data_IF_355518366733
#
_entry.id   IF_355518366733
#
_cell.length_a   1.000
_cell.length_b   1.000
_cell.length_c   1.000
_cell.angle_alpha   90.00
_cell.angle_beta   90.00
_cell.angle_gamma   90.00
#
_symmetry.space_group_name_H-M   'P 1'
#
loop_
_entity.id
_entity.type
_entity.pdbx_description
1 polymer ?
#
# COMPACT_ATOMS: atom_id res chain seq x y z
N UNK A 1 4.66 8.82 21.83
CA UNK A 1 4.35 8.28 20.78
C UNK A 1 4.34 9.15 19.58
N UNK A 2 4.89 9.80 18.92
CA UNK A 2 4.89 10.70 17.97
C UNK A 2 3.44 10.81 17.52
N UNK A 3 2.64 12.16 17.19
CA UNK A 3 1.04 12.26 17.00
C UNK A 3 0.99 12.06 15.74
N UNK A 4 0.42 11.18 15.01
CA UNK A 4 0.05 11.47 13.87
C UNK A 4 -0.98 12.78 12.81
N UNK A 5 -0.20 13.35 12.41
CA UNK A 5 -0.89 14.20 11.70
C UNK A 5 -1.12 14.25 10.56
N UNK A 6 -2.77 15.02 9.99
CA UNK A 6 -3.16 14.90 8.21
C UNK A 6 -2.67 15.86 8.26
N UNK A 7 -2.34 15.89 6.71
CA UNK A 7 -1.30 17.19 5.84
C UNK A 7 -2.22 16.82 4.19
N UNK A 8 -1.38 17.96 3.87
CA UNK A 8 -1.78 17.74 2.09
C UNK A 8 -0.83 18.12 0.98
N UNK A 9 0.26 17.94 0.59
CA UNK A 9 1.09 17.78 -0.51
C UNK A 9 0.50 17.42 -1.74
N UNK A 10 0.87 18.19 -3.11
CA UNK A 10 0.60 17.85 -4.52
C UNK A 10 -0.58 17.83 -4.67
N UNK A 11 -1.82 17.87 -4.52
CA UNK A 11 -3.37 17.75 -4.08
C UNK A 11 -3.79 16.39 -3.19
N UNK A 12 -2.61 15.74 -2.90
CA UNK A 12 -2.77 14.61 -1.72
C UNK A 12 -2.99 14.75 -0.49
N UNK A 13 -4.10 14.47 0.11
CA UNK A 13 -3.68 14.16 2.14
C UNK A 13 -2.79 13.37 2.36
N UNK A 14 -2.49 13.36 3.28
CA UNK A 14 -1.38 12.12 3.64
C UNK A 14 -1.22 11.98 5.27
N UNK A 15 -0.95 11.22 6.23
CA UNK A 15 -0.68 11.30 7.50
C UNK A 15 0.77 11.12 7.66
N UNK A 16 1.15 12.12 8.45
CA UNK A 16 2.86 12.12 9.13
C UNK A 16 2.83 11.52 10.35
N UNK A 17 3.48 10.90 10.56
CA UNK A 17 4.35 10.80 11.80
C UNK A 17 5.93 11.36 12.16
N UNK A 18 6.46 12.22 13.12
CA UNK A 18 8.01 12.95 12.49
C UNK A 18 8.29 11.85 14.08
N UNK A 19 9.50 11.87 13.80
CA UNK A 19 10.55 11.35 15.20
C UNK A 19 10.97 12.64 15.72
N UNK A 20 11.39 12.58 17.22
CA UNK A 20 11.95 13.96 17.82
C UNK A 20 12.60 14.74 17.33
N UNK A 21 13.76 13.93 16.76
CA UNK A 21 14.93 14.38 15.95
C UNK A 21 14.52 15.30 14.67
N UNK A 22 13.32 14.84 14.36
CA UNK A 22 12.81 15.62 12.86
C UNK A 22 13.19 14.33 11.70
N UNK A 23 13.75 13.50 11.80
CA UNK A 23 14.12 12.28 11.37
C UNK A 23 15.56 12.94 10.30
N UNK A 24 16.13 13.45 10.54
CA UNK A 24 17.61 13.80 10.07
C UNK A 24 18.40 13.15 10.32
N UNK A 25 18.77 12.54 9.24
CA UNK A 25 19.86 11.70 8.39
C UNK A 25 19.60 10.51 8.32
N UNK A 26 18.11 10.14 8.80
CA UNK A 26 17.91 9.00 8.10
C UNK A 26 16.86 9.07 6.77
N UNK A 27 16.32 7.91 5.94
CA UNK A 27 15.50 8.24 4.63
C UNK A 27 14.11 7.97 5.57
N UNK A 28 13.54 8.85 4.64
CA UNK A 28 11.74 8.82 5.23
C UNK A 28 11.67 7.64 5.09
N UNK A 29 10.36 7.37 5.43
CA UNK A 29 9.48 5.97 5.26
C UNK A 29 8.56 6.53 4.94
N UNK A 30 7.72 5.95 3.56
CA UNK A 30 6.78 6.28 2.66
C UNK A 30 6.26 4.63 2.10
N UNK A 31 4.91 5.15 2.87
CA UNK A 31 3.57 3.71 3.02
C UNK A 31 2.63 4.28 2.06
N UNK A 32 2.41 3.13 1.57
CA UNK A 32 2.07 3.13 -0.13
C UNK A 32 0.73 2.08 0.66
N UNK A 33 -0.80 2.69 0.31
CA UNK A 33 -2.05 1.54 1.08
C UNK A 33 -2.58 1.50 -0.51
N UNK A 34 -3.44 0.21 -0.43
CA UNK A 34 -4.26 -0.65 -1.77
C UNK A 34 -5.59 0.15 -1.24
N UNK A 35 -6.32 -1.38 -1.91
CA UNK A 35 -7.70 -1.05 -1.87
C UNK A 35 -8.05 -2.59 -0.92
N UNK A 36 -9.53 -1.57 -0.19
CA UNK A 36 -9.93 -0.18 -0.09
C UNK A 36 -9.49 0.51 0.69
N UNK A 37 -8.66 0.50 1.09
CA UNK A 37 -7.91 1.40 2.14
C UNK A 37 -7.42 2.02 1.87
N UNK A 38 -6.70 3.20 3.10
CA UNK A 38 -6.71 4.19 3.01
C UNK A 38 -5.35 4.72 4.03
N UNK A 39 -4.63 5.85 3.53
CA UNK A 39 -3.22 6.20 4.44
C UNK A 39 -3.49 5.67 5.97
N UNK A 40 -4.96 5.52 6.02
CA UNK A 40 -5.31 5.43 7.99
C UNK A 40 -5.08 4.00 8.36
N UNK A 41 -4.73 2.78 7.00
CA UNK A 41 -3.98 1.54 7.68
C UNK A 41 -2.96 1.71 7.82
N UNK A 42 -1.90 2.75 7.78
CA UNK A 42 -1.03 2.66 8.45
C UNK A 42 -0.96 3.78 10.24
N UNK A 43 -2.02 3.79 10.46
CA UNK A 43 -2.00 4.87 11.45
C UNK A 43 -1.51 4.49 12.70
N UNK A 44 -0.89 2.41 13.27
CA UNK A 44 -0.45 2.29 13.96
C UNK A 44 1.26 1.99 13.90
N UNK A 45 1.32 1.87 12.49
CA UNK A 45 3.14 1.54 11.99
C UNK A 45 3.41 3.05 12.19
N UNK A 46 2.76 4.00 11.27
CA UNK A 46 3.32 5.62 11.64
C UNK A 46 3.96 5.96 13.15
N UNK A 47 3.53 6.03 14.21
CA UNK A 47 4.39 6.03 15.16
C UNK A 47 5.32 5.36 15.94
N UNK A 48 5.37 3.91 14.91
CA UNK A 48 6.46 2.85 15.07
C UNK A 48 8.08 3.26 14.59
N UNK A 49 7.39 3.44 13.40
CA UNK A 49 8.40 3.96 12.22
C UNK A 49 9.17 5.52 12.91
N UNK A 50 8.19 5.91 13.05
CA UNK A 50 8.83 7.47 13.88
C UNK A 50 9.51 7.40 14.97
N UNK A 51 9.08 5.77 15.86
CA UNK A 51 10.37 5.94 17.21
C UNK A 51 11.95 5.46 16.56
N UNK A 52 11.99 4.72 15.33
CA UNK A 52 13.29 4.77 14.77
C UNK A 52 13.96 5.21 14.56
N UNK A 53 13.79 6.79 14.65
CA UNK A 53 14.04 8.10 13.76
C UNK A 53 14.25 8.61 12.23
N UNK A 54 12.88 7.76 11.67
CA UNK A 54 12.58 7.76 10.65
C UNK A 54 11.47 8.37 10.42
N UNK A 55 11.15 9.63 9.46
CA UNK A 55 10.27 10.63 9.02
C UNK A 55 9.37 9.42 8.74
N UNK A 56 7.88 9.52 8.59
CA UNK A 56 7.08 8.32 8.35
C UNK A 56 6.06 9.09 7.77
N UNK A 57 5.39 8.66 6.57
CA UNK A 57 4.63 9.22 5.59
C UNK A 57 3.92 8.36 4.73
N UNK A 58 2.16 8.94 4.76
CA UNK A 58 1.56 7.84 4.10
C UNK A 58 0.72 8.65 3.39
N UNK A 59 0.23 8.41 2.11
CA UNK A 59 -0.48 9.54 1.31
C UNK A 59 -2.00 8.47 0.80
N UNK A 60 -2.56 9.55 1.18
CA UNK A 60 -3.84 8.88 0.31
C UNK A 60 -4.00 8.77 -1.39
N UNK A 61 -3.95 7.36 -1.65
CA UNK A 61 -3.28 7.81 -3.34
C UNK A 61 -5.23 8.48 -4.10
N UNK A 62 -5.16 9.25 -5.28
CA UNK A 62 -5.90 9.60 -6.27
C UNK A 62 -7.19 8.93 -5.78
N UNK A 63 -8.43 10.11 -5.22
CA UNK A 63 -9.67 8.50 -5.68
C UNK A 63 -9.61 7.87 -4.41
N UNK A 64 -8.50 7.84 -3.03
CA UNK A 64 -8.79 7.24 -2.07
C UNK A 64 -9.02 7.90 -0.93
N UNK A 65 -9.70 7.81 0.17
CA UNK A 65 -9.76 8.43 1.19
C UNK A 65 -10.01 10.11 0.98
N UNK A 66 -9.27 10.88 1.80
CA UNK A 66 -9.65 12.63 1.27
C UNK A 66 -8.89 13.03 -0.21
N UNK A 67 -8.13 12.15 -0.59
CA UNK A 67 -7.16 12.76 -1.99
C UNK A 67 -8.56 12.75 -2.88
N UNK A 68 -8.63 13.80 -3.79
CA UNK A 68 -9.10 13.90 -4.82
C UNK A 68 -8.66 12.95 -5.83
N UNK A 69 -9.98 12.12 -6.68
CA UNK A 69 -9.66 11.95 -7.77
C UNK A 69 -8.91 12.53 -8.96
N UNK A 70 -8.01 11.57 -9.75
CA UNK A 70 -7.69 12.65 -10.82
C UNK A 70 -7.50 11.85 -12.22
N UNK A 71 -8.73 11.77 -12.82
CA UNK A 71 -9.40 11.02 -14.08
C UNK A 71 -8.44 10.90 -15.47
N UNK A 72 -7.90 10.34 -16.07
CA UNK A 72 -8.45 8.73 -15.49
C UNK A 72 -7.18 8.15 -14.77
N UNK A 73 -8.47 7.71 -13.72
CA UNK A 73 -7.41 7.15 -12.29
C UNK A 73 -6.95 5.98 -12.45
N UNK A 74 -6.26 5.46 -13.87
CA UNK A 74 -5.15 4.32 -13.97
C UNK A 74 -4.06 4.36 -13.54
N UNK A 75 -3.68 2.64 -12.83
CA UNK A 75 -2.40 2.37 -12.75
C UNK A 75 -1.10 3.99 -12.89
N UNK A 76 -1.18 3.98 -14.32
CA UNK A 76 0.39 4.96 -14.57
C UNK A 76 -0.04 6.24 -14.60
N UNK A 77 -1.28 6.48 -13.88
CA UNK A 77 -1.47 7.95 -13.50
C UNK A 77 -1.55 8.05 -11.79
N UNK A 78 -1.60 6.92 -11.69
CA UNK A 78 -1.45 6.86 -9.49
C UNK A 78 0.62 6.83 -9.44
N UNK A 79 1.13 5.81 -10.74
CA UNK A 79 2.68 5.78 -10.42
C UNK A 79 3.15 7.43 -10.46
N UNK A 80 2.80 7.94 -11.39
CA UNK A 80 2.89 9.31 -11.88
C UNK A 80 2.42 10.59 -10.61
N UNK A 81 1.45 10.08 -9.74
CA UNK A 81 0.96 10.76 -8.16
C UNK A 81 2.34 10.61 -7.57
N UNK A 82 2.24 9.48 -7.30
CA UNK A 82 3.22 9.38 -6.28
C UNK A 82 4.82 10.10 -6.66
N UNK A 83 5.04 9.77 -7.88
CA UNK A 83 6.28 10.50 -8.42
C UNK A 83 6.31 12.12 -8.19
N UNK A 84 5.09 12.72 -8.38
CA UNK A 84 4.75 13.92 -7.65
C UNK A 84 4.61 14.65 -6.25
N UNK A 85 3.90 13.80 -5.79
CA UNK A 85 3.86 13.80 -4.28
C UNK A 85 5.61 13.70 -3.28
N UNK A 86 6.27 12.49 -3.86
CA UNK A 86 8.00 12.32 -3.27
C UNK A 86 8.68 13.53 -3.44
N UNK A 87 8.54 13.97 -5.14
CA UNK A 87 9.03 15.05 -5.54
C UNK A 87 8.87 16.52 -4.42
N UNK A 88 7.52 16.82 -4.63
CA UNK A 88 7.21 17.35 -3.42
C UNK A 88 7.34 17.72 -2.02
N UNK A 89 7.83 16.55 -1.68
CA UNK A 89 8.26 16.88 -0.24
C UNK A 89 9.42 16.59 -0.64
N UNK A 90 10.34 16.31 -0.89
CA UNK A 90 11.84 16.20 -0.98
C UNK A 90 12.27 14.54 -0.43
N UNK A 91 11.15 13.51 -0.59
CA UNK A 91 11.58 12.35 -0.15
C UNK A 91 12.44 11.75 -0.78
N UNK A 92 13.79 11.92 -1.12
CA UNK A 92 14.41 10.88 -1.60
C UNK A 92 15.83 10.65 -0.97
N UNK A 93 16.53 9.54 -0.74
CA UNK A 93 15.83 8.60 -0.81
C UNK A 93 14.67 7.74 -0.11
N UNK A 94 13.89 6.67 -0.22
CA UNK A 94 13.20 6.65 0.32
C UNK A 94 13.44 4.94 1.24
N UNK A 95 12.77 4.94 2.31
CA UNK A 95 12.13 3.43 2.38
C UNK A 95 10.76 3.24 1.84
N UNK A 96 10.43 2.39 1.11
CA UNK A 96 9.70 2.10 0.48
C UNK A 96 8.40 0.67 1.17
N UNK A 97 7.49 1.41 1.65
CA UNK A 97 6.86 0.39 2.51
C UNK A 97 5.37 0.17 1.40
N UNK A 98 5.28 -0.75 1.13
CA UNK A 98 3.71 -0.95 0.15
C UNK A 98 2.75 -1.76 0.78
N UNK A 99 1.36 -2.16 0.42
CA UNK A 99 0.66 -3.24 0.91
C UNK A 99 -0.58 -3.23 -0.73
N UNK A 100 -0.56 -4.64 -1.73
CA UNK A 100 -1.66 -4.29 -1.75
C UNK A 100 -1.66 -3.82 -3.38
N UNK A 101 -2.39 -2.90 -3.85
CA UNK A 101 -1.83 -2.19 -4.88
C UNK A 101 -1.05 -0.98 -4.95
N UNK A 102 -0.80 -0.89 -3.37
CA UNK A 102 0.52 0.11 -3.37
C UNK A 102 1.60 -0.50 -3.63
N UNK A 103 1.19 -2.01 -3.83
CA UNK A 103 2.71 -2.76 -4.01
C UNK A 103 2.67 -2.30 -5.93
N UNK A 104 1.79 -2.53 -6.43
CA UNK A 104 1.84 -2.46 -7.83
C UNK A 104 2.29 -1.23 -8.03
N UNK A 105 2.08 -0.17 -7.55
CA UNK A 105 2.14 1.18 -7.39
C UNK A 105 3.63 2.08 -7.28
N UNK A 106 3.90 1.59 -6.15
CA UNK A 106 4.78 1.74 -5.61
C UNK A 106 6.28 1.01 -5.86
N UNK A 107 6.18 -0.49 -6.33
CA UNK A 107 7.51 -1.15 -6.72
C UNK A 107 7.73 -0.73 -8.14
N UNK A 108 6.60 -0.22 -9.06
CA UNK A 108 6.84 0.30 -10.36
C UNK A 108 7.85 1.73 -10.45
N UNK A 109 7.43 2.56 -10.02
CA UNK A 109 7.77 3.44 -8.99
C UNK A 109 9.61 3.50 -8.62
N UNK A 110 10.21 2.28 -7.99
CA UNK A 110 10.89 2.19 -7.70
C UNK A 110 12.03 1.61 -8.69
N UNK A 111 11.54 0.65 -9.79
CA UNK A 111 12.41 -0.19 -10.53
C UNK A 111 12.28 1.00 -11.82
N UNK A 112 10.93 2.31 -11.72
CA UNK A 112 11.54 3.54 -12.58
C UNK A 112 12.63 4.12 -12.43
N UNK A 113 12.40 4.38 -10.85
CA UNK A 113 13.51 5.42 -10.51
C UNK A 113 14.65 4.72 -9.50
N UNK A 114 15.60 3.90 -9.99
CA UNK A 114 16.87 3.46 -9.41
C UNK A 114 17.35 4.51 -8.82
N UNK A 115 17.60 4.21 -7.46
CA UNK A 115 19.01 4.61 -6.63
C UNK A 115 17.63 5.96 -6.03
N UNK A 116 16.41 5.80 -5.80
CA UNK A 116 15.63 7.04 -5.20
C UNK A 116 14.57 6.55 -3.78
N UNK A 117 14.98 4.66 -3.95
CA UNK A 117 14.95 3.83 -2.83
C UNK A 117 15.81 3.25 -2.18
N UNK A 118 16.02 3.57 -0.74
CA UNK A 118 16.85 3.27 0.45
C UNK A 118 16.50 1.59 0.36
N UNK A 119 15.21 0.93 0.72
CA UNK A 119 15.12 -0.51 1.02
C UNK A 119 13.88 -0.52 1.24
N UNK A 120 12.72 -1.81 0.88
CA UNK A 120 11.70 -2.06 0.64
C UNK A 120 11.31 -2.87 1.84
N UNK A 121 9.80 -2.72 2.43
CA UNK A 121 9.12 -3.61 2.78
C UNK A 121 7.87 -3.55 2.10
N UNK A 122 7.58 -5.20 2.14
CA UNK A 122 6.34 -5.16 0.67
C UNK A 122 5.79 -6.05 1.52
N UNK A 123 3.92 -6.10 1.22
CA UNK A 123 3.51 -7.11 1.89
C UNK A 123 2.00 -7.25 1.27
N UNK A 124 1.71 -8.36 1.09
CA UNK A 124 0.32 -9.04 0.77
C UNK A 124 -0.16 -8.38 -0.53
N UNK A 125 0.64 -8.48 -1.38
CA UNK A 125 0.68 -8.30 -2.93
C UNK A 125 1.36 -8.87 -4.41
N UNK A 126 1.29 -8.61 -5.13
CA UNK A 126 2.04 -9.14 -6.51
C UNK A 126 2.38 -7.79 -7.21
N UNK A 127 3.63 -8.51 -7.84
CA UNK A 127 4.43 -8.01 -8.82
C UNK A 127 5.16 -8.62 -10.08
N UNK A 128 3.76 -9.54 -10.93
CA UNK A 128 4.22 -10.89 -11.76
C UNK A 128 3.47 -10.59 -13.13
N UNK A 129 4.34 -10.64 -13.69
CA UNK A 129 2.93 -10.51 -15.14
C UNK A 129 2.27 -11.43 -15.80
N UNK A 130 2.80 -12.89 -15.23
CA UNK A 130 1.90 -13.90 -15.34
C UNK A 130 0.78 -14.01 -13.89
N UNK A 131 0.69 -12.93 -13.30
CA UNK A 131 -0.03 -13.03 -12.01
C UNK A 131 -1.63 -12.97 -12.79
N UNK A 132 -2.34 -13.10 -11.75
CA UNK A 132 -4.03 -13.06 -12.19
C UNK A 132 -5.29 -12.58 -11.24
N UNK A 133 -5.90 -11.42 -11.37
CA UNK A 133 -6.92 -10.86 -10.59
C UNK A 133 -7.65 -12.20 -9.98
N UNK A 134 -8.00 -12.15 -8.48
CA UNK A 134 -8.81 -12.97 -7.69
C UNK A 134 -10.63 -12.43 -8.41
N UNK A 135 -11.13 -13.30 -8.04
CA UNK A 135 -12.99 -13.43 -8.62
C UNK A 135 -13.44 -12.05 -7.99
N UNK A 136 -13.03 -11.46 -6.88
CA UNK A 136 -13.45 -9.74 -6.77
C UNK A 136 -13.00 -8.84 -7.24
N UNK A 137 -12.03 -9.17 -7.85
CA UNK A 137 -11.17 -8.13 -8.60
C UNK A 137 -11.43 -8.50 -10.15
N UNK A 138 -11.19 -9.63 -10.54
CA UNK A 138 -12.24 -9.40 -12.11
C UNK A 138 -13.60 -8.70 -12.00
N UNK A 139 -14.59 -9.24 -11.04
CA UNK A 139 -15.90 -8.42 -10.86
C UNK A 139 -15.48 -6.83 -10.87
N UNK A 140 -14.60 -6.25 -10.78
CA UNK A 140 -14.51 -4.75 -10.40
C UNK A 140 -13.71 -4.69 -12.22
N UNK A 141 -12.97 -5.56 -12.73
CA UNK A 141 -12.70 -4.94 -13.96
C UNK A 141 -14.20 -5.29 -14.65
N UNK A 142 -15.35 -5.97 -14.89
CA UNK A 142 -15.98 -6.45 -15.69
C UNK A 142 -16.41 -5.24 -15.66
N UNK A 143 -17.30 -4.73 -17.18
CA UNK A 143 -17.68 -3.13 -17.02
C UNK A 143 -19.66 -3.79 -16.88
N UNK A 144 -20.45 -2.88 -16.19
CA UNK A 144 -21.61 -3.19 -15.98
C UNK A 144 -21.32 -3.67 -14.58
N UNK A 145 -20.79 -5.56 -14.41
CA UNK A 145 -20.55 -5.49 -13.44
C UNK A 145 -19.81 -4.60 -11.99
N UNK A 146 -18.88 -4.21 -12.29
CA UNK A 146 -18.19 -3.30 -11.72
C UNK A 146 -19.01 -2.12 -10.78
N UNK A 147 -19.34 -1.57 -11.61
CA UNK A 147 -20.30 -0.09 -11.45
C UNK A 147 -21.89 -1.13 -10.38
N UNK A 148 -22.45 -2.32 -10.71
CA UNK A 148 -23.49 -2.66 -10.07
C UNK A 148 -23.06 -2.88 -8.31
N UNK A 149 -21.81 -3.19 -8.31
CA UNK A 149 -20.94 -3.74 -7.16
C UNK A 149 -20.83 -2.56 -6.24
N UNK A 150 -20.20 -2.01 -6.80
CA UNK A 150 -19.66 -0.39 -5.85
C UNK A 150 -20.96 0.25 -5.62
N UNK A 151 -22.05 0.89 -6.61
CA UNK A 151 -23.17 1.53 -6.28
C UNK A 151 -24.30 0.53 -5.30
N UNK A 152 -24.31 -0.50 -5.45
CA UNK A 152 -25.06 -1.81 -4.43
C UNK A 152 -24.45 -1.78 -3.31
N UNK A 153 -23.05 -1.45 -2.86
CA UNK A 153 -22.71 -1.06 -1.35
C UNK A 153 -23.30 0.08 -0.84
N UNK A 154 -23.83 -0.23 0.99
CA UNK A 154 -23.87 0.88 1.37
C UNK A 154 -22.79 0.80 2.79
N UNK A 155 -22.19 1.64 3.56
CA UNK A 155 -21.62 1.94 4.55
C UNK A 155 -21.33 0.97 5.45
N UNK A 156 -23.13 0.08 5.77
CA UNK A 156 -22.78 -1.02 6.77
C UNK A 156 -22.38 -2.41 5.75
N UNK A 157 -22.83 -2.70 4.44
CA UNK A 157 -22.56 -3.37 4.15
C UNK A 157 -21.09 -3.79 3.72
N UNK A 158 -20.54 -2.53 3.57
CA UNK A 158 -19.13 -2.18 3.27
C UNK A 158 -18.25 -3.12 4.67
N UNK A 159 -18.76 -2.30 5.37
CA UNK A 159 -18.60 -2.58 7.23
C UNK A 159 -18.57 -4.35 7.38
N UNK A 160 -19.50 -4.79 6.97
CA UNK A 160 -19.72 -6.55 7.26
C UNK A 160 -18.87 -6.77 6.33
N UNK A 161 -18.46 -6.54 5.05
CA UNK A 161 -17.34 -7.70 4.03
C UNK A 161 -16.35 -6.98 4.40
N UNK A 162 -15.70 -5.94 4.99
CA UNK A 162 -14.55 -5.59 5.89
C UNK A 162 -14.29 -6.53 6.99
N UNK A 163 -15.03 -6.11 8.11
CA UNK A 163 -15.16 -7.60 9.27
C UNK A 163 -15.55 -9.00 9.00
N UNK A 164 -15.56 -9.57 7.86
CA UNK A 164 -15.83 -10.95 7.20
C UNK A 164 -14.28 -11.25 7.14
N UNK A 165 -13.52 -10.22 6.54
CA UNK A 165 -12.28 -10.18 5.79
C UNK A 165 -11.27 -10.35 6.75
N UNK A 166 -11.16 -9.77 7.72
CA UNK A 166 -10.35 -9.42 8.85
C UNK A 166 -11.02 -9.70 10.22
N UNK A 167 -10.07 -9.51 11.16
CA UNK A 167 -10.48 -9.37 12.98
C UNK A 167 -10.02 -8.31 13.22
N UNK A 168 -9.12 -7.24 12.75
CA UNK A 168 -8.37 -6.27 13.22
C UNK A 168 -9.20 -5.31 12.23
N UNK A 169 -9.71 -5.12 11.88
CA UNK A 169 -10.42 -3.89 11.24
C UNK A 169 -11.44 -3.25 11.90
N UNK A 170 -12.04 -2.45 12.75
CA UNK A 170 -12.47 -1.62 13.53
C UNK A 170 -13.58 -0.25 12.81
N UNK A 171 -14.65 0.01 13.70
CA UNK A 171 -15.55 0.49 13.05
C UNK A 171 -14.77 2.27 12.44
N UNK A 172 -13.69 2.69 12.76
CA UNK A 172 -12.88 3.54 12.53
C UNK A 172 -12.08 3.71 11.08
N UNK A 173 -11.47 2.22 11.07
CA UNK A 173 -11.21 2.00 9.81
C UNK A 173 -11.85 2.20 8.96
N UNK A 174 -13.01 0.99 9.14
CA UNK A 174 -14.16 0.85 8.16
C UNK A 174 -14.87 2.39 7.53
N UNK A 175 -14.79 3.40 8.44
CA UNK A 175 -15.11 4.66 7.94
C UNK A 175 -14.42 5.89 7.04
N UNK A 176 -13.17 5.61 7.59
CA UNK A 176 -12.02 6.17 6.62
C UNK A 176 -12.11 4.71 5.49
N UNK A 177 -12.03 3.68 4.95
CA UNK A 177 -12.03 3.33 4.04
C UNK A 177 -13.42 3.51 3.31
N UNK A 178 -14.41 3.92 4.02
CA UNK A 178 -15.78 3.89 3.10
C UNK A 178 -15.97 5.76 2.07
N UNK A 179 -14.81 6.36 2.73
CA UNK A 179 -14.14 7.52 2.30
C UNK A 179 -14.46 7.30 0.57
N UNK A 180 -13.54 6.07 0.36
CA UNK A 180 -13.16 5.93 -1.02
C UNK A 180 -13.96 5.53 -2.10
N UNK A 181 -15.27 5.13 -1.06
CA UNK A 181 -16.63 4.59 -2.16
C UNK A 181 -17.87 4.99 -1.65
N UNK A 182 -17.54 5.85 -0.79
CA UNK A 182 -19.25 6.89 -0.77
C UNK A 182 -19.60 8.13 -1.68
N UNK A 183 -19.15 7.98 -2.56
CA UNK A 183 -19.19 9.08 -3.82
C UNK A 183 -19.12 8.26 -5.23
N UNK A 184 -19.88 9.04 -6.50
CA UNK A 184 -19.57 8.34 -7.74
C UNK A 184 -18.58 7.90 -8.20
N UNK A 185 -18.13 9.60 -7.71
CA UNK A 185 -16.45 9.81 -8.70
C UNK A 185 -15.44 9.00 -7.66
N UNK A 186 -15.68 8.64 -6.19
CA UNK A 186 -14.76 7.62 -5.55
C UNK A 186 -14.62 6.63 -6.13
N UNK A 187 -16.10 5.76 -6.50
CA UNK A 187 -16.60 4.68 -7.20
C UNK A 187 -15.83 4.24 -8.61
N UNK A 188 -15.97 6.00 -9.45
CA UNK A 188 -15.48 5.51 -10.86
C UNK A 188 -13.65 5.62 -10.70
N UNK A 189 -13.00 5.88 -9.71
CA UNK A 189 -11.47 6.21 -9.72
C UNK A 189 -11.49 4.38 -9.28
N UNK A 190 -11.62 3.86 -8.39
CA UNK A 190 -11.12 2.73 -8.31
C UNK A 190 -11.76 1.50 -9.54
N UNK A 191 -12.89 2.09 -9.86
CA UNK A 191 -12.92 0.83 -11.51
C UNK A 191 -11.75 1.32 -12.19
N UNK A 192 -11.60 2.64 -12.57
CA UNK A 192 -10.08 2.72 -13.66
C UNK A 192 -9.17 2.57 -13.35
N UNK A 193 -8.97 2.55 -11.91
CA UNK A 193 -7.60 2.26 -11.06
C UNK A 193 -7.07 0.23 -11.85
N UNK A 194 -8.78 -0.22 -10.96
CA UNK A 194 -8.60 -2.16 -11.66
C UNK A 194 -8.83 -2.01 -13.14
N UNK A 195 -9.38 -1.65 -13.81
CA UNK A 195 -9.58 -2.07 -15.21
C UNK A 195 -7.75 -1.46 -15.87
N UNK A 196 -7.49 -1.17 -15.34
CA UNK A 196 -6.22 -0.19 -16.32
C UNK A 196 -4.96 -1.41 -15.19
N UNK A 197 -5.14 -2.30 -14.80
CA UNK A 197 -4.12 -3.11 -13.80
C UNK A 197 -3.95 -4.49 -14.64
N UNK A 198 -2.95 -4.29 -16.12
CA UNK A 198 -3.09 -5.71 -16.45
C UNK A 198 -1.43 -6.32 -16.43
N UNK A 199 -1.77 -7.88 -15.80
CA UNK A 199 -0.44 -8.17 -15.32
C UNK A 199 0.79 -8.03 -16.31
N UNK A 200 0.31 -8.12 -17.30
CA UNK A 200 1.22 -8.35 -18.63
C UNK A 200 2.27 -6.55 -18.64
N UNK A 201 1.49 -5.50 -18.04
CA UNK A 201 2.64 -4.22 -18.17
C UNK A 201 3.45 -4.40 -17.18
N UNK A 202 3.04 -6.06 -16.31
CA UNK A 202 4.73 -6.09 -15.34
C UNK A 202 5.97 -6.50 -16.46
N UNK A 203 5.79 -7.21 -17.34
CA UNK A 203 6.68 -8.22 -18.35
C UNK A 203 8.40 -7.14 -18.58
N UNK A 204 7.79 -5.79 -18.99
CA UNK A 204 9.48 -4.83 -18.53
C UNK A 204 9.97 -4.75 -17.10
N UNK A 205 9.24 -5.54 -16.28
CA UNK A 205 9.91 -5.20 -14.73
C UNK A 205 10.88 -6.29 -14.36
N UNK A 206 10.19 -7.56 -14.83
CA UNK A 206 10.95 -9.23 -14.46
C UNK A 206 12.08 -9.19 -14.08
N UNK A 207 12.44 -9.16 -13.10
CA UNK A 207 14.03 -9.44 -12.28
C UNK A 207 14.34 -7.78 -12.26
N UNK A 208 13.72 -7.44 -12.24
CA UNK A 208 13.93 -5.36 -11.72
C UNK A 208 14.38 -5.52 -9.90
N UNK A 209 13.30 -5.97 -9.18
CA UNK A 209 13.69 -5.93 -8.22
C UNK A 209 14.74 -6.32 -7.83
N UNK A 210 15.75 -7.36 -7.96
CA UNK A 210 16.06 -7.84 -7.75
C UNK A 210 17.46 -6.91 -7.94
N UNK A 211 18.15 -6.87 -9.10
CA UNK A 211 18.83 -6.13 -9.97
C UNK A 211 18.83 -4.51 -8.90
N UNK A 212 17.62 -4.39 -8.06
CA UNK A 212 18.20 -3.18 -7.53
C UNK A 212 18.83 -3.08 -6.18
N UNK A 213 19.07 -4.63 -5.61
CA UNK A 213 20.15 -4.78 -4.75
C UNK A 213 19.74 -4.41 -3.11
N UNK A 214 18.33 -4.09 -3.11
CA UNK A 214 18.12 -3.08 -1.67
C UNK A 214 17.68 -3.96 -0.91
N UNK A 215 18.20 -4.04 0.73
CA UNK A 215 17.17 -4.55 2.00
C UNK A 215 16.12 -4.84 1.89
N UNK A 216 15.35 -5.85 1.83
CA UNK A 216 13.95 -6.34 1.42
C UNK A 216 13.59 -6.89 2.93
N UNK A 217 12.21 -6.88 3.57
CA UNK A 217 11.81 -7.11 4.34
C UNK A 217 10.28 -7.31 3.38
N UNK A 218 9.61 -8.89 3.27
CA UNK A 218 8.56 -9.33 3.02
C UNK A 218 7.91 -9.74 4.34
N UNK A 219 6.33 -9.09 4.45
CA UNK A 219 5.70 -9.03 5.28
C UNK A 219 4.05 -9.80 5.56
N UNK A 220 3.68 -10.66 5.58
CA UNK A 220 3.03 -11.49 4.74
C UNK A 220 2.00 -12.49 5.85
N UNK A 221 0.23 -11.79 5.46
CA UNK A 221 -0.52 -12.87 6.19
C UNK A 221 -0.42 -14.07 5.46
N UNK A 222 -0.59 -15.11 7.16
CA UNK A 222 -0.69 -17.00 6.42
C UNK A 222 -1.69 -16.88 5.31
N UNK A 223 -2.74 -16.73 6.06
CA UNK A 223 -4.26 -16.68 5.43
C UNK A 223 -4.58 -15.69 4.27
N UNK A 224 -4.08 -15.21 3.81
CA UNK A 224 -4.14 -13.95 2.69
C UNK A 224 -4.92 -14.86 1.35
N UNK A 225 -6.37 -14.91 1.19
CA UNK A 225 -6.72 -15.13 0.41
C UNK A 225 -6.64 -14.66 -1.37
N UNK A 226 -6.39 -12.91 -1.51
CA UNK A 226 -6.23 -12.52 -2.34
C UNK A 226 -4.87 -12.17 -2.83
N UNK A 227 -3.88 -12.09 -2.16
CA UNK A 227 -2.19 -12.50 -2.39
C UNK A 227 -1.37 -14.04 -2.02
N UNK A 228 -1.72 -14.40 -1.98
CA UNK A 228 -1.70 -15.56 -0.98
C UNK A 228 -0.36 -15.67 -0.94
N UNK A 229 0.44 -16.51 0.21
CA UNK A 229 1.76 -16.21 0.65
C UNK A 229 3.09 -16.94 -0.55
N UNK A 230 2.59 -17.78 -1.33
CA UNK A 230 3.42 -18.43 -2.30
C UNK A 230 3.83 -17.09 -3.24
N UNK A 231 3.32 -16.32 -3.53
CA UNK A 231 3.77 -14.92 -3.61
C UNK A 231 4.65 -14.46 -3.26
N UNK A 232 4.83 -14.16 -1.56
CA UNK A 232 5.74 -14.00 -0.72
C UNK A 232 7.39 -14.51 -0.77
N UNK A 233 6.83 -16.08 -1.06
CA UNK A 233 7.81 -16.97 -1.53
C UNK A 233 8.58 -16.40 -2.97
N UNK A 234 7.61 -16.13 -3.64
CA UNK A 234 8.04 -15.88 -5.09
C UNK A 234 8.86 -14.43 -5.34
N UNK A 235 8.81 -13.35 -4.66
CA UNK A 235 9.63 -12.55 -4.81
C UNK A 235 10.81 -12.48 -3.58
N UNK A 236 10.89 -13.32 -2.43
CA UNK A 236 11.86 -14.12 -2.25
C UNK A 236 13.25 -14.70 -2.94
N UNK A 237 12.59 -15.43 -3.84
CA UNK A 237 13.81 -16.36 -4.75
C UNK A 237 13.67 -15.09 -5.66
N UNK A 238 13.24 -13.98 -6.06
CA UNK A 238 13.64 -13.20 -6.94
C UNK A 238 14.63 -11.63 -6.73
N UNK A 239 14.32 -11.53 -5.03
CA UNK A 239 15.33 -10.45 -4.50
C UNK A 239 16.50 -11.01 -3.52
N UNK A 240 17.40 -11.30 -4.09
CA UNK A 240 18.55 -11.27 -3.14
C UNK A 240 18.54 -10.94 -1.78
N UNK A 241 18.68 -12.03 -0.62
CA UNK A 241 18.69 -11.20 0.55
C UNK A 241 17.63 -10.62 1.77
N UNK A 242 16.43 -10.55 0.83
CA UNK A 242 14.98 -10.63 1.65
C UNK A 242 14.46 -11.07 2.04
N UNK A 243 14.57 -10.96 3.59
CA UNK A 243 13.91 -11.73 4.94
C UNK A 243 12.33 -11.66 4.71
N UNK A 244 11.91 -12.68 5.01
CA UNK A 244 11.03 -12.86 5.11
C UNK A 244 9.95 -13.14 6.70
N UNK A 245 8.77 -12.76 6.59
CA UNK A 245 7.95 -12.50 7.89
C UNK A 245 6.81 -13.14 7.56
N UNK A 246 5.97 -14.45 7.50
CA UNK A 246 4.78 -14.64 7.69
C UNK A 246 3.75 -14.66 8.89
N UNK A 247 2.94 -13.84 9.17
CA UNK A 247 2.15 -13.77 9.92
C UNK A 247 1.23 -14.78 10.28
N UNK A 248 0.95 -15.51 11.34
CA UNK A 248 0.34 -16.86 11.33
C UNK A 248 -1.14 -15.99 12.09
N UNK A 249 -2.33 -16.34 11.81
CA UNK A 249 -3.86 -16.27 12.06
C UNK A 249 -4.41 -14.95 11.40
N UNK A 250 -3.48 -14.65 10.17
CA UNK A 250 -3.62 -12.79 10.02
C UNK A 250 -4.09 -13.25 8.08
N UNK A 251 -4.87 -12.54 7.71
CA UNK A 251 -5.42 -12.45 5.98
C UNK A 251 -4.90 -11.19 5.82
N UNK A 252 -5.59 -10.49 4.47
CA UNK A 252 -5.19 -9.94 3.26
C UNK A 252 -4.67 -8.61 4.32
N UNK A 253 -5.03 -8.26 5.48
CA UNK A 253 -5.30 -7.02 6.12
C UNK A 253 -3.77 -6.94 7.10
N UNK A 254 -3.30 -7.32 7.30
CA UNK A 254 -2.21 -7.89 8.24
C UNK A 254 -1.52 -6.96 9.44
N UNK A 255 -1.42 -5.94 8.68
CA UNK A 255 -1.35 -4.15 9.75
C UNK A 255 -2.51 -4.19 10.55
N UNK A 256 -3.59 -4.89 10.43
CA UNK A 256 -4.62 -4.69 10.67
C UNK A 256 -5.22 -6.04 11.79
N UNK A 257 -4.91 -6.54 11.24
CA UNK A 257 -4.95 -7.98 12.31
C UNK A 257 -3.77 -8.42 13.57
N UNK A 258 -3.10 -8.32 12.90
CA UNK A 258 -1.28 -8.36 13.88
C UNK A 258 -0.60 -7.01 13.76
N UNK A 259 -1.56 -5.86 14.14
CA UNK A 259 -0.43 -4.64 14.45
C UNK A 259 0.54 -4.51 15.39
N UNK A 260 0.80 -4.89 16.48
CA UNK A 260 1.87 -5.26 17.33
C UNK A 260 3.09 -5.84 16.46
N UNK A 261 2.67 -7.22 16.10
CA UNK A 261 3.95 -8.20 15.25
C UNK A 261 3.93 -7.13 13.96
N UNK A 262 3.27 -6.41 13.14
CA UNK A 262 3.78 -5.87 12.15
C UNK A 262 4.88 -4.63 12.52
N UNK A 263 4.46 -3.57 13.70
CA UNK A 263 5.42 -2.89 14.21
C UNK A 263 6.83 -3.01 14.77
N UNK A 264 6.57 -4.20 15.22
CA UNK A 264 7.65 -4.87 15.57
C UNK A 264 8.67 -5.33 14.37
N UNK A 265 8.21 -6.64 13.36
CA UNK A 265 9.24 -6.28 12.55
C UNK A 265 9.48 -5.24 11.62
N UNK A 266 8.79 -4.11 11.27
CA UNK A 266 9.15 -3.16 10.31
C UNK A 266 10.18 -2.55 10.99
N UNK A 267 10.05 -1.93 12.17
CA UNK A 267 10.85 -1.37 13.48
C UNK A 267 11.99 -2.15 13.78
N UNK A 268 12.28 -3.40 13.92
CA UNK A 268 13.28 -4.46 13.87
C UNK A 268 14.43 -4.02 12.97
N UNK A 269 13.52 -4.40 11.36
CA UNK A 269 14.21 -4.20 9.84
C UNK A 269 15.04 -2.43 9.74
N UNK A 270 13.58 -1.66 10.15
CA UNK A 270 14.53 -0.05 10.30
C UNK A 270 15.62 0.00 10.87
N UNK A 271 16.00 -0.74 12.26
CA UNK A 271 16.76 -0.59 12.51
C UNK A 271 18.48 -0.85 12.28
N UNK A 272 17.94 -1.87 11.38
CA UNK A 272 19.30 -2.56 10.68
C UNK A 272 19.78 -1.79 9.28
N UNK A 273 19.44 -0.75 9.26
CA UNK A 273 19.38 0.34 8.04
C UNK A 273 20.24 1.46 8.65
#
# INVERSE_FOLDING_TARGET
MSAVELREAAGLAYREALPDDGGRGRPPALCVHGFPETSHMWHELLPAIAATGHRAIAPDLPGSGRSPADPPNTWERLVAALERFVAALELEPVVLIVHDWGGLIGLRWACDNPGRTAAMVISDTGFFADGRWSGMAEGLRAPGTGEELLSGLSRKTFGQLMASSSVGINEEAIDEYWLSLSTPEGQAAQLEMYRSGEMEKLAPYEGRLGELALPTLLLWGEDDPFAPVGGAHRFQRQIPGAELEVVPDSGHFVYADAPDRCATAVSGFLATL
#
